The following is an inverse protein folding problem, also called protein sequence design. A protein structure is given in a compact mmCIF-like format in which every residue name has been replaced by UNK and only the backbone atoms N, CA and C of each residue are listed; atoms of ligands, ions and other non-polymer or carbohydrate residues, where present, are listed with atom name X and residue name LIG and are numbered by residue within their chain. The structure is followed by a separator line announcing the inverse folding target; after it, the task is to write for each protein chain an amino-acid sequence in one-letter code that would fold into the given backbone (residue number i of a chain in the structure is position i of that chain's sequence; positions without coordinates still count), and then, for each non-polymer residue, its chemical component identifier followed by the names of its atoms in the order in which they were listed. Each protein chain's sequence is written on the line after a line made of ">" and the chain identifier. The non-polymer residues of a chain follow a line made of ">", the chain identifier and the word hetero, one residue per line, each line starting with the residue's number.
data_IF_261013859735
#
_entry.id   IF_261013859735
#
_cell.length_a   1.000
_cell.length_b   1.000
_cell.length_c   1.000
_cell.angle_alpha   90.00
_cell.angle_beta   90.00
_cell.angle_gamma   90.00
#
_symmetry.space_group_name_H-M   'P 1'
#
loop_
_entity.id
_entity.type
_entity.pdbx_description
1 polymer ?
#
# COMPACT_ATOMS: atom_id res chain seq x y z
N UNK A 1 -40.77 30.73 -8.82
CA UNK A 1 -40.08 31.37 -9.38
C UNK A 1 -38.99 30.65 -10.17
N UNK A 2 -38.86 31.25 -11.75
CA UNK A 2 -38.13 30.98 -12.62
C UNK A 2 -36.41 31.18 -11.83
N UNK A 3 -35.22 29.59 -11.87
CA UNK A 3 -34.52 30.18 -11.81
C UNK A 3 -33.63 30.65 -12.89
N UNK A 4 -32.99 31.85 -12.48
CA UNK A 4 -32.41 32.81 -13.52
C UNK A 4 -31.05 31.98 -13.75
N UNK A 5 -30.55 31.27 -14.92
CA UNK A 5 -29.19 31.24 -14.82
C UNK A 5 -28.51 32.14 -15.71
N UNK A 6 -27.63 32.81 -14.61
CA UNK A 6 -27.47 33.89 -14.77
C UNK A 6 -26.02 33.66 -16.08
N UNK A 7 -25.24 33.49 -16.96
CA UNK A 7 -23.87 33.22 -17.23
C UNK A 7 -22.54 32.97 -16.21
N UNK A 8 -22.51 31.84 -15.54
CA UNK A 8 -21.56 31.82 -14.49
C UNK A 8 -20.11 32.40 -15.56
N UNK A 9 -19.91 33.88 -15.23
CA UNK A 9 -18.07 34.03 -15.43
C UNK A 9 -17.27 32.96 -14.66
N UNK A 10 -16.61 32.34 -15.42
CA UNK A 10 -16.00 30.94 -14.41
C UNK A 10 -14.83 31.96 -13.57
N UNK A 11 -14.78 31.95 -12.34
CA UNK A 11 -13.81 32.52 -11.43
C UNK A 11 -12.59 31.92 -12.43
N UNK A 12 -11.69 33.15 -12.40
CA UNK A 12 -10.59 33.38 -12.99
C UNK A 12 -9.03 33.33 -12.00
N UNK A 13 -8.44 32.13 -11.45
CA UNK A 13 -7.50 32.55 -10.58
C UNK A 13 -6.75 34.00 -9.65
N UNK A 14 -6.48 34.01 -8.86
CA UNK A 14 -5.69 35.44 -8.68
C UNK A 14 -4.04 35.08 -7.94
N UNK A 15 -2.92 34.85 -8.58
CA UNK A 15 -1.94 35.01 -7.92
C UNK A 15 -1.47 35.22 -6.27
N UNK A 16 -1.79 34.43 -5.47
CA UNK A 16 -1.24 34.64 -4.23
C UNK A 16 -2.65 34.06 -3.22
N UNK A 17 -3.54 34.15 -3.64
CA UNK A 17 -4.81 33.16 -3.39
C UNK A 17 -4.58 32.08 -2.14
N UNK A 18 -4.31 32.12 -1.16
CA UNK A 18 -4.53 30.82 -0.60
C UNK A 18 -5.86 29.77 -0.98
N UNK A 19 -5.79 28.52 -1.22
CA UNK A 19 -6.56 28.05 -1.50
C UNK A 19 -7.09 27.66 0.07
N UNK A 20 -8.45 27.42 0.44
CA UNK A 20 -9.21 27.17 1.72
C UNK A 20 -9.62 25.33 1.37
N UNK A 21 -8.85 24.05 1.74
CA UNK A 21 -9.03 22.91 1.98
C UNK A 21 -9.68 22.57 2.68
N UNK A 22 -10.10 23.33 3.91
CA UNK A 22 -11.10 22.61 4.79
C UNK A 22 -12.81 22.93 4.04
N UNK A 23 -12.66 23.50 3.26
CA UNK A 23 -14.26 24.18 1.72
C UNK A 23 -14.36 23.29 1.26
N UNK A 24 -12.89 22.99 0.54
CA UNK A 24 -12.65 21.88 -1.06
C UNK A 24 -12.99 20.66 -0.10
N UNK A 25 -12.72 20.12 0.96
CA UNK A 25 -12.81 19.03 1.38
C UNK A 25 -14.45 18.24 1.91
N UNK A 26 -14.92 19.26 2.87
CA UNK A 26 -16.66 19.30 2.78
C UNK A 26 -16.80 19.72 1.41
N UNK A 27 -17.21 20.32 0.49
CA UNK A 27 -17.80 19.80 -0.61
C UNK A 27 -17.83 18.27 -0.96
N UNK A 28 -16.61 18.40 -1.38
CA UNK A 28 -15.62 17.09 -1.97
C UNK A 28 -16.91 15.85 -1.21
N UNK A 29 -16.57 15.85 0.03
CA UNK A 29 -17.60 15.01 0.90
C UNK A 29 -18.87 14.75 0.47
N UNK A 30 -19.58 15.73 0.61
CA UNK A 30 -20.78 16.19 0.00
C UNK A 30 -21.04 15.61 -1.09
N UNK A 31 -20.87 15.64 -2.63
CA UNK A 31 -20.42 15.27 -3.83
C UNK A 31 -20.50 13.40 -3.82
N UNK A 32 -19.60 13.00 -3.06
CA UNK A 32 -19.24 11.41 -3.11
C UNK A 32 -20.15 11.06 -2.03
N UNK A 33 -20.47 11.48 -0.63
CA UNK A 33 -21.21 10.76 -0.14
C UNK A 33 -22.30 10.68 0.29
N UNK A 34 -23.14 11.95 -0.72
CA UNK A 34 -24.74 12.80 -0.25
C UNK A 34 -24.97 12.56 -2.05
N UNK A 35 -24.55 13.68 -2.37
CA UNK A 35 -25.10 14.14 -4.08
C UNK A 35 -24.54 15.11 -4.69
N UNK A 36 -23.91 15.48 -5.84
CA UNK A 36 -23.14 16.16 -6.66
C UNK A 36 -24.39 17.05 -6.83
N UNK A 37 -25.74 16.89 -7.10
CA UNK A 37 -26.37 18.23 -7.06
C UNK A 37 -26.42 19.06 -5.73
N UNK A 38 -26.37 18.94 -4.63
CA UNK A 38 -26.52 19.10 -3.27
C UNK A 38 -24.93 20.36 -3.22
N UNK A 39 -23.57 18.99 -3.29
CA UNK A 39 -22.35 19.85 -3.61
C UNK A 39 -22.64 21.39 -4.60
N UNK A 40 -23.23 20.74 -5.54
CA UNK A 40 -23.02 21.67 -6.59
C UNK A 40 -23.93 23.20 -6.10
N UNK A 41 -25.47 22.90 -5.30
CA UNK A 41 -25.65 24.19 -4.42
C UNK A 41 -24.98 25.00 -3.36
N UNK A 42 -23.94 24.25 -2.72
CA UNK A 42 -23.16 24.71 -1.59
C UNK A 42 -21.96 25.63 -2.42
N UNK A 43 -21.51 24.87 -3.68
CA UNK A 43 -20.32 25.77 -4.44
C UNK A 43 -20.95 26.86 -5.04
N UNK A 44 -22.47 26.90 -5.42
CA UNK A 44 -22.90 28.21 -5.77
C UNK A 44 -23.09 29.22 -4.32
N UNK A 45 -23.96 29.00 -3.77
CA UNK A 45 -23.69 29.22 -2.14
C UNK A 45 -22.21 29.78 -1.77
N UNK A 46 -21.19 28.98 -2.06
CA UNK A 46 -19.69 29.62 -1.42
C UNK A 46 -19.12 30.73 -2.56
N UNK A 47 -19.80 31.24 -3.82
CA UNK A 47 -19.54 32.31 -4.43
C UNK A 47 -19.95 33.77 -3.79
N UNK A 48 -20.79 33.33 -3.40
CA UNK A 48 -22.03 34.43 -2.50
C UNK A 48 -21.41 35.03 -1.05
N UNK A 49 -20.50 33.92 -0.44
CA UNK A 49 -19.75 34.09 0.84
C UNK A 49 -18.28 34.13 0.96
N UNK A 50 -18.22 35.13 -0.56
CA UNK A 50 -16.68 35.27 -0.68
C UNK A 50 -15.27 34.58 -0.62
N UNK A 51 -15.86 33.09 -1.19
CA UNK A 51 -14.88 31.97 -1.17
C UNK A 51 -14.05 32.65 -2.47
N UNK A 52 -12.70 32.68 -2.64
CA UNK A 52 -11.29 32.64 -3.38
C UNK A 52 -11.72 32.30 -4.61
N UNK A 53 -11.36 32.96 -5.89
CA UNK A 53 -11.43 32.07 -7.42
C UNK A 53 -10.79 30.85 -7.54
N UNK A 54 -9.50 31.09 -6.58
CA UNK A 54 -8.72 29.79 -7.01
C UNK A 54 -9.49 28.16 -5.93
N UNK A 55 -9.82 28.38 -5.08
CA UNK A 55 -10.51 27.89 -3.81
C UNK A 55 -12.19 26.78 -4.64
N UNK A 56 -12.53 28.10 -5.55
CA UNK A 56 -13.54 27.88 -6.25
C UNK A 56 -13.27 26.63 -7.57
N UNK A 57 -12.48 27.07 -8.30
CA UNK A 57 -11.67 26.50 -9.56
C UNK A 57 -11.20 24.82 -8.82
N UNK A 58 -10.94 24.97 -7.69
CA UNK A 58 -10.36 23.72 -6.86
C UNK A 58 -11.62 22.75 -6.75
N UNK A 59 -12.36 23.22 -6.14
CA UNK A 59 -14.08 22.61 -6.07
C UNK A 59 -14.59 22.46 -7.63
N UNK A 60 -14.51 23.41 -8.04
CA UNK A 60 -14.85 23.12 -9.86
C UNK A 60 -14.67 21.71 -10.52
N UNK A 61 -12.84 21.98 -10.19
CA UNK A 61 -12.44 20.22 -10.66
C UNK A 61 -12.74 19.28 -9.88
N UNK A 62 -12.75 18.93 -8.79
CA UNK A 62 -13.67 18.11 -8.04
C UNK A 62 -14.58 17.39 -8.58
N UNK A 63 -16.12 19.09 -8.50
CA UNK A 63 -17.23 18.24 -9.26
C UNK A 63 -17.22 17.84 -10.11
N UNK A 64 -16.79 18.30 -11.30
CA UNK A 64 -16.21 18.00 -13.00
C UNK A 64 -15.82 16.14 -12.82
N UNK A 65 -15.07 16.14 -12.09
CA UNK A 65 -14.38 14.87 -11.70
C UNK A 65 -14.82 13.91 -11.27
N UNK A 66 -15.87 14.42 -10.07
CA UNK A 66 -17.11 13.18 -9.99
C UNK A 66 -18.47 13.08 -10.52
N UNK A 67 -18.30 14.14 -11.48
CA UNK A 67 -19.86 14.23 -12.86
C UNK A 67 -19.14 13.40 -13.83
N UNK A 68 -17.90 13.03 -13.94
CA UNK A 68 -17.65 11.89 -15.20
C UNK A 68 -16.51 13.20 -16.25
N UNK A 69 -16.67 14.14 -15.73
CA UNK A 69 -16.15 15.21 -16.71
C UNK A 69 -14.87 15.78 -16.63
N UNK A 70 -14.07 14.62 -16.99
CA UNK A 70 -12.34 14.63 -16.61
C UNK A 70 -11.66 15.45 -17.56
N UNK A 71 -11.82 15.90 -18.95
CA UNK A 71 -11.86 16.91 -19.31
C UNK A 71 -11.57 17.90 -18.73
N UNK A 72 -13.03 18.52 -18.28
CA UNK A 72 -12.85 19.86 -17.54
C UNK A 72 -12.13 19.84 -16.88
N UNK A 73 -12.15 18.80 -15.76
CA UNK A 73 -11.80 18.47 -14.52
C UNK A 73 -10.15 18.82 -14.38
N UNK A 74 -9.37 17.98 -16.12
CA UNK A 74 -8.09 18.61 -16.04
C UNK A 74 -7.79 20.02 -16.21
N UNK A 75 -8.58 20.67 -17.22
CA UNK A 75 -8.24 22.35 -17.93
C UNK A 75 -8.42 22.97 -16.31
N UNK A 76 -9.37 22.63 -15.88
CA UNK A 76 -9.68 23.71 -14.17
C UNK A 76 -8.13 23.17 -13.67
N UNK A 77 -7.51 22.55 -13.65
CA UNK A 77 -6.28 21.40 -12.30
C UNK A 77 -5.20 22.75 -13.10
N UNK A 78 -5.51 22.73 -14.86
CA UNK A 78 -4.39 23.22 -15.50
C UNK A 78 -3.87 24.37 -15.17
N UNK A 79 -5.38 25.24 -15.60
CA UNK A 79 -5.75 26.90 -15.04
C UNK A 79 -5.12 27.08 -14.08
N UNK A 80 -5.67 26.35 -12.54
CA UNK A 80 -5.51 26.99 -11.50
C UNK A 80 -4.06 26.70 -11.37
N UNK A 81 -3.61 25.93 -11.53
CA UNK A 81 -1.78 25.49 -11.18
C UNK A 81 -0.86 26.49 -12.26
N UNK A 82 -1.54 27.10 -13.64
CA UNK A 82 -0.52 27.92 -14.54
C UNK A 82 -0.76 29.56 -13.48
N UNK A 83 -1.86 29.87 -13.22
CA UNK A 83 -2.48 31.24 -12.64
C UNK A 83 -2.30 31.60 -11.26
N UNK A 84 -1.71 30.56 -10.24
CA UNK A 84 -1.67 30.80 -8.97
C UNK A 84 -0.37 29.75 -8.76
N UNK A 85 0.31 30.37 -8.37
CA UNK A 85 1.77 29.34 -7.74
C UNK A 85 1.44 28.60 -6.77
N UNK A 86 0.74 29.62 -5.87
CA UNK A 86 0.65 28.77 -4.18
C UNK A 86 -0.47 27.33 -4.36
N UNK A 87 -0.81 27.50 -5.39
CA UNK A 87 -1.82 25.99 -5.29
C UNK A 87 -1.12 25.29 -5.75
N UNK A 88 -0.12 25.55 -7.04
CA UNK A 88 1.03 23.86 -7.59
C UNK A 88 1.44 23.04 -6.72
N UNK A 89 1.45 23.30 -5.65
CA UNK A 89 1.56 21.51 -4.76
C UNK A 89 0.21 20.77 -4.53
N UNK A 90 -1.58 21.25 -4.62
CA UNK A 90 -2.52 21.13 -4.48
C UNK A 90 -2.79 20.72 -5.68
N UNK A 91 -2.57 21.16 -6.90
CA UNK A 91 -2.58 20.66 -8.35
C UNK A 91 -2.39 19.57 -8.91
N UNK A 92 -0.74 19.30 -8.55
CA UNK A 92 0.27 18.51 -8.40
C UNK A 92 -0.17 16.98 -7.90
N UNK A 93 -0.69 17.57 -6.59
CA UNK A 93 -1.56 15.91 -5.83
C UNK A 93 -2.48 15.66 -6.55
N UNK A 94 -3.59 16.34 -6.53
CA UNK A 94 -5.11 15.87 -7.70
C UNK A 94 -4.56 15.69 -8.72
N UNK A 95 -3.14 15.92 -9.29
CA UNK A 95 -2.97 14.69 -10.72
C UNK A 95 -2.40 13.64 -10.46
N UNK A 96 -1.72 13.59 -9.55
CA UNK A 96 -0.81 12.34 -9.20
C UNK A 96 -2.22 11.65 -8.36
N UNK A 97 -3.34 12.08 -7.88
CA UNK A 97 -4.18 10.80 -7.23
C UNK A 97 -5.19 10.78 -8.77
N UNK A 98 -5.92 11.47 -9.35
CA UNK A 98 -6.44 11.06 -10.93
C UNK A 98 -5.78 10.31 -11.63
N UNK A 99 -4.37 10.19 -11.91
CA UNK A 99 -3.75 9.52 -12.73
C UNK A 99 -3.69 8.21 -11.78
N UNK A 100 -3.31 7.91 -10.95
CA UNK A 100 -3.55 6.92 -10.18
C UNK A 100 -4.87 6.29 -10.24
N UNK A 101 -6.03 6.95 -9.94
CA UNK A 101 -7.42 6.46 -10.01
C UNK A 101 -7.72 5.88 -11.53
N UNK A 102 -6.84 6.88 -12.69
CA UNK A 102 -7.11 6.06 -14.08
C UNK A 102 -6.12 5.10 -14.25
N UNK A 103 -5.48 4.48 -13.13
CA UNK A 103 -4.82 3.12 -13.70
C UNK A 103 -3.46 4.21 -15.03
N UNK A 104 -3.34 5.36 -14.87
CA UNK A 104 -2.43 5.49 -15.60
C UNK A 104 -0.87 5.46 -14.22
N UNK A 105 -1.18 4.48 -13.87
CA UNK A 105 0.61 3.85 -12.86
C UNK A 105 1.80 5.16 -13.09
N UNK A 106 2.26 5.21 -14.46
CA UNK A 106 3.60 5.41 -14.83
C UNK A 106 3.82 7.52 -14.99
N UNK A 107 2.68 7.73 -14.68
CA UNK A 107 1.90 9.37 -14.92
C UNK A 107 1.96 9.88 -13.37
N UNK A 108 1.26 9.10 -12.29
CA UNK A 108 1.64 8.91 -10.73
C UNK A 108 2.58 8.44 -10.46
N UNK A 109 3.37 7.45 -10.56
CA UNK A 109 4.77 7.47 -9.91
C UNK A 109 5.82 8.49 -10.70
N UNK A 110 6.05 8.99 -11.99
CA UNK A 110 6.80 9.72 -12.14
C UNK A 110 6.16 11.25 -11.41
N UNK A 111 4.96 11.87 -11.11
CA UNK A 111 4.24 12.81 -9.99
C UNK A 111 5.56 12.39 -8.54
N UNK A 112 5.14 11.66 -7.94
CA UNK A 112 5.12 11.20 -6.49
C UNK A 112 7.40 11.20 -6.84
N UNK A 113 7.93 10.68 -7.73
CA UNK A 113 9.33 10.67 -8.00
C UNK A 113 9.49 12.26 -7.97
N UNK A 114 8.92 13.02 -8.96
CA UNK A 114 9.55 14.91 -9.13
C UNK A 114 8.68 15.16 -7.66
N UNK A 115 7.87 15.25 -7.23
CA UNK A 115 7.58 15.76 -5.97
C UNK A 115 9.14 15.31 -4.44
N UNK A 116 9.64 14.37 -4.91
CA UNK A 116 10.85 14.23 -3.97
C UNK A 116 11.56 15.05 -4.00
N UNK A 117 11.86 15.13 -5.56
CA UNK A 117 13.09 15.59 -5.83
C UNK A 117 13.48 17.04 -5.58
N UNK A 118 12.06 17.88 -6.24
CA UNK A 118 12.03 19.27 -5.69
C UNK A 118 11.06 20.16 -4.51
N UNK A 119 10.83 19.31 -3.31
CA UNK A 119 9.60 19.58 -2.14
C UNK A 119 11.62 20.44 -1.58
N UNK A 120 11.92 21.14 -0.68
CA UNK A 120 12.65 21.44 0.06
C UNK A 120 12.34 21.05 1.54
N UNK A 121 11.34 20.57 2.22
CA UNK A 121 10.67 20.11 3.35
C UNK A 121 9.88 18.64 3.14
N UNK A 122 10.30 18.04 3.38
CA UNK A 122 9.60 17.00 3.12
C UNK A 122 9.04 16.29 4.83
N UNK A 123 7.83 16.35 5.36
CA UNK A 123 7.03 15.85 6.14
C UNK A 123 7.41 14.19 5.86
N UNK A 124 7.09 13.32 5.08
CA UNK A 124 7.00 11.86 5.19
C UNK A 124 7.76 11.05 4.02
N UNK A 125 9.11 11.56 4.07
CA UNK A 125 9.69 11.13 2.69
C UNK A 125 9.47 9.49 2.57
N UNK A 126 8.99 8.60 3.69
CA UNK A 126 8.79 7.29 3.47
C UNK A 126 7.37 6.56 2.75
N UNK A 127 6.61 7.80 3.18
CA UNK A 127 4.59 7.52 2.43
C UNK A 127 5.42 7.72 1.15
N UNK A 128 6.24 8.89 0.62
CA UNK A 128 6.45 9.09 -0.76
C UNK A 128 7.00 7.54 -1.31
N UNK A 129 8.39 7.02 -1.02
CA UNK A 129 8.72 6.00 -1.23
C UNK A 129 7.81 4.85 -1.34
N UNK A 130 7.20 4.60 -0.34
CA UNK A 130 6.11 3.69 -0.20
C UNK A 130 5.09 4.17 -1.25
N UNK A 131 4.74 5.26 -1.29
CA UNK A 131 3.59 5.35 -2.68
C UNK A 131 4.36 4.83 -4.14
N UNK A 132 5.26 5.69 -4.22
CA UNK A 132 6.01 5.45 -5.61
C UNK A 132 6.26 3.78 -5.91
N UNK A 133 7.16 3.23 -4.49
CA UNK A 133 6.83 1.52 -4.96
C UNK A 133 5.47 1.10 -5.26
N UNK A 134 4.57 0.90 -4.51
CA UNK A 134 3.14 0.89 -5.06
C UNK A 134 2.90 0.78 -6.54
N UNK A 135 3.06 2.41 -7.08
CA UNK A 135 2.76 2.44 -8.30
C UNK A 135 3.59 1.90 -9.71
N UNK A 136 5.03 2.05 -9.23
CA UNK A 136 5.77 1.29 -9.99
C UNK A 136 5.69 -0.11 -10.06
N UNK A 137 5.37 -0.70 -8.74
CA UNK A 137 4.74 -2.01 -8.87
C UNK A 137 3.67 -2.56 -9.76
N UNK A 138 2.92 -1.61 -10.62
CA UNK A 138 1.78 -2.15 -11.06
C UNK A 138 1.98 -1.56 -12.19
N UNK A 139 3.22 -1.50 -12.96
CA UNK A 139 3.71 -1.23 -13.93
C UNK A 139 3.89 -2.54 -15.36
N UNK A 140 3.34 -2.83 -16.01
CA UNK A 140 3.47 -4.06 -17.05
C UNK A 140 4.85 -4.34 -17.17
N UNK A 141 5.49 -5.24 -17.37
CA UNK A 141 7.08 -5.54 -17.64
C UNK A 141 7.15 -4.34 -19.13
N UNK A 142 6.92 -4.63 -20.00
CA UNK A 142 7.02 -4.37 -21.12
C UNK A 142 7.12 -2.64 -21.03
N UNK A 143 5.81 -1.93 -20.46
CA UNK A 143 6.83 -0.47 -20.35
C UNK A 143 7.93 -0.28 -19.01
N UNK A 144 8.01 -0.73 -17.73
CA UNK A 144 9.16 -1.18 -17.07
C UNK A 144 10.20 -1.14 -18.20
N UNK A 145 10.80 -1.93 -19.02
CA UNK A 145 12.04 -1.90 -19.95
C UNK A 145 11.99 -1.41 -20.84
N UNK A 146 11.01 -0.61 -21.49
CA UNK A 146 10.65 0.66 -21.98
C UNK A 146 11.19 1.98 -21.33
N UNK A 147 10.72 2.21 -20.45
CA UNK A 147 11.14 3.34 -19.41
C UNK A 147 12.81 3.53 -19.41
N UNK A 148 13.23 1.83 -18.59
CA UNK A 148 14.80 1.56 -18.34
C UNK A 148 15.53 2.41 -19.34
N UNK A 149 15.11 1.80 -20.69
CA UNK A 149 15.48 2.54 -22.07
C UNK A 149 16.14 3.88 -22.34
N UNK A 150 14.73 4.55 -21.84
CA UNK A 150 14.35 5.55 -22.00
C UNK A 150 15.14 7.18 -20.49
N UNK A 151 15.26 6.14 -20.12
CA UNK A 151 15.77 6.86 -18.63
C UNK A 151 17.31 7.08 -17.94
N UNK A 152 17.77 7.71 -19.52
CA UNK A 152 19.59 7.48 -19.75
C UNK A 152 19.79 8.55 -18.97
N UNK A 153 19.26 9.84 -18.78
CA UNK A 153 19.62 11.11 -18.27
C UNK A 153 18.91 11.20 -16.51
N UNK A 154 18.76 10.27 -16.20
CA UNK A 154 18.33 9.82 -14.82
C UNK A 154 18.66 8.79 -14.25
N UNK A 155 19.87 8.50 -13.52
CA UNK A 155 20.47 7.85 -12.99
C UNK A 155 19.41 7.25 -11.58
N UNK A 156 18.72 8.56 -10.92
CA UNK A 156 17.58 7.56 -9.78
C UNK A 156 16.79 7.09 -10.50
N UNK A 157 15.80 7.23 -11.23
CA UNK A 157 14.51 7.43 -11.94
C UNK A 157 15.06 6.10 -12.44
N UNK A 158 16.01 5.48 -13.35
CA UNK A 158 16.33 4.23 -13.83
C UNK A 158 17.09 3.35 -12.59
N UNK A 159 17.36 3.13 -11.78
CA UNK A 159 17.61 2.54 -10.51
C UNK A 159 16.06 2.46 -10.18
N UNK A 160 15.19 3.21 -9.66
CA UNK A 160 13.70 3.01 -9.11
C UNK A 160 12.84 1.63 -10.13
N UNK A 161 13.41 1.82 -11.97
CA UNK A 161 12.85 1.32 -12.82
C UNK A 161 13.33 -0.35 -12.42
N UNK A 162 14.37 -0.43 -12.24
CA UNK A 162 15.50 -1.98 -12.46
C UNK A 162 15.16 -2.68 -11.42
N UNK A 163 14.48 -1.67 -9.98
CA UNK A 163 14.33 -2.07 -8.57
C UNK A 163 13.64 -2.99 -8.80
N UNK A 164 12.66 -2.63 -9.69
CA UNK A 164 11.03 -3.25 -9.68
C UNK A 164 11.40 -5.06 -10.15
N UNK A 165 12.51 -4.96 -11.43
CA UNK A 165 12.60 -5.98 -11.97
C UNK A 165 13.15 -7.07 -11.50
N UNK A 166 14.43 -6.65 -10.30
CA UNK A 166 15.24 -7.37 -9.46
C UNK A 166 14.05 -7.62 -8.23
N UNK A 167 12.93 -6.71 -7.63
CA UNK A 167 12.20 -7.01 -6.83
C UNK A 167 11.24 -8.21 -7.28
N UNK A 168 10.83 -8.10 -8.67
CA UNK A 168 9.92 -8.78 -8.99
C UNK A 168 10.22 -10.72 -9.25
N UNK A 169 11.40 -10.86 -9.39
CA UNK A 169 12.54 -12.47 -9.88
C UNK A 169 12.49 -12.49 -8.51
N UNK A 170 13.26 -12.66 -7.50
CA UNK A 170 13.89 -13.08 -6.27
C UNK A 170 14.41 -12.09 -5.27
N UNK A 171 14.85 -12.30 -4.11
CA UNK A 171 15.30 -11.96 -2.96
C UNK A 171 16.55 -12.17 -3.47
N UNK A 172 17.30 -12.78 -4.22
CA UNK A 172 18.69 -13.13 -4.43
C UNK A 172 18.82 -11.49 -5.15
N UNK A 173 18.36 -11.62 -6.55
CA UNK A 173 18.32 -10.63 -7.65
C UNK A 173 18.08 -8.90 -6.84
N UNK A 174 17.38 -8.99 -6.23
CA UNK A 174 16.98 -7.89 -5.07
C UNK A 174 18.18 -7.27 -4.65
N UNK A 175 18.60 -8.70 -3.61
CA UNK A 175 19.71 -7.95 -3.02
C UNK A 175 21.13 -7.69 -3.77
N UNK A 176 21.40 -8.49 -4.84
CA UNK A 176 22.46 -7.85 -5.94
C UNK A 176 22.10 -6.81 -6.40
N UNK A 177 20.72 -6.27 -6.65
CA UNK A 177 20.19 -4.52 -7.25
C UNK A 177 20.73 -3.95 -6.09
N UNK A 178 20.20 -4.37 -4.56
CA UNK A 178 20.60 -3.25 -3.44
C UNK A 178 22.07 -2.66 -3.42
N UNK A 179 22.38 -3.70 -3.00
CA UNK A 179 24.04 -3.86 -3.35
C UNK A 179 24.87 -2.72 -4.05
N UNK A 180 24.26 -3.04 -5.20
CA UNK A 180 24.51 -2.11 -6.60
C UNK A 180 24.52 -0.74 -6.53
N UNK A 181 22.96 -0.37 -6.37
CA UNK A 181 22.48 0.38 -6.82
C UNK A 181 21.46 1.18 -6.59
N UNK A 182 21.35 0.99 -4.73
CA UNK A 182 20.91 1.81 -3.61
C UNK A 182 21.18 2.92 -3.42
N UNK A 183 22.56 2.92 -3.92
CA UNK A 183 22.98 4.25 -3.53
C UNK A 183 22.76 5.63 -4.49
N UNK A 184 22.28 5.07 -5.78
CA UNK A 184 21.96 6.13 -6.61
C UNK A 184 20.24 6.49 -6.01
N UNK A 185 19.98 5.80 -5.24
CA UNK A 185 18.73 6.73 -4.44
C UNK A 185 18.32 7.43 -3.40
N UNK A 186 18.22 8.14 -3.22
CA UNK A 186 18.39 9.51 -2.08
C UNK A 186 17.00 9.88 -2.03
N UNK A 187 15.98 10.38 -3.10
CA UNK A 187 14.93 11.33 -2.56
C UNK A 187 13.90 10.35 -3.85
N UNK A 188 12.67 9.76 -3.44
CA UNK A 188 12.30 9.43 -1.85
C UNK A 188 13.07 8.63 -1.78
N UNK A 189 13.45 8.07 0.14
CA UNK A 189 14.17 7.16 0.38
C UNK A 189 13.71 5.21 -0.72
N UNK A 190 14.22 4.31 -0.26
CA UNK A 190 13.68 2.81 -0.88
C UNK A 190 12.48 2.90 0.68
N UNK A 191 11.67 1.97 0.12
CA UNK A 191 10.69 1.63 1.58
C UNK A 191 10.83 0.52 2.63
N UNK A 192 10.99 0.51 3.58
CA UNK A 192 11.67 0.27 4.78
C UNK A 192 11.58 -1.76 4.71
N UNK A 193 10.20 -1.97 4.50
CA UNK A 193 9.54 -3.33 4.39
C UNK A 193 10.75 -3.70 3.27
N UNK A 194 10.95 -3.34 2.06
CA UNK A 194 12.03 -3.70 1.24
C UNK A 194 13.57 -3.82 1.54
N UNK A 195 14.23 -3.35 2.43
CA UNK A 195 15.13 -3.90 3.10
C UNK A 195 14.91 -4.59 4.31
N UNK A 196 14.10 -4.80 5.29
CA UNK A 196 13.77 -5.87 6.02
C UNK A 196 13.43 -7.33 5.28
N UNK A 197 12.86 -6.58 3.91
CA UNK A 197 12.65 -8.47 3.37
C UNK A 197 13.92 -8.56 2.54
N UNK A 198 15.21 -8.21 3.07
CA UNK A 198 16.66 -8.07 2.50
C UNK A 198 17.29 -9.51 3.40
N UNK A 199 16.82 -8.73 4.69
CA UNK A 199 17.47 -9.46 6.22
C UNK A 199 16.90 -9.69 7.24
N UNK A 200 15.66 -10.49 6.46
CA UNK A 200 14.68 -11.42 7.51
C UNK A 200 15.24 -12.55 7.77
N UNK A 201 14.98 -13.06 9.10
CA UNK A 201 15.88 -13.80 9.74
C UNK A 201 15.90 -14.91 8.87
N UNK A 202 17.17 -15.56 8.57
CA UNK A 202 17.29 -17.27 8.44
C UNK A 202 16.69 -18.07 9.44
N UNK A 203 15.72 -18.53 8.27
CA UNK A 203 14.73 -19.86 8.68
C UNK A 203 15.68 -20.79 8.95
N UNK A 204 16.16 -21.48 10.26
CA UNK A 204 17.13 -22.51 10.40
C UNK A 204 16.49 -23.83 11.23
N UNK A 205 15.18 -23.34 12.12
CA UNK A 205 14.55 -23.89 12.42
C UNK A 205 13.07 -23.82 12.36
N UNK A 206 12.03 -24.91 11.42
CA UNK A 206 10.45 -24.51 11.82
C UNK A 206 10.19 -25.87 12.55
N UNK A 207 8.83 -25.36 13.82
CA UNK A 207 7.91 -26.35 14.21
C UNK A 207 6.69 -26.69 13.81
N UNK A 208 6.38 -27.15 13.13
CA UNK A 208 4.88 -27.40 12.63
C UNK A 208 4.09 -27.93 13.85
N UNK A 209 2.88 -27.61 14.28
CA UNK A 209 1.94 -28.01 15.38
C UNK A 209 0.64 -28.54 14.92
N UNK A 210 0.60 -29.68 14.29
CA UNK A 210 -0.78 -30.34 13.71
C UNK A 210 -1.22 -31.71 14.74
N UNK A 211 -2.66 -32.20 14.57
CA UNK A 211 -3.60 -32.85 14.80
C UNK A 211 -2.54 -34.07 13.83
N UNK A 212 -1.63 -35.15 14.41
CA UNK A 212 -1.23 -36.33 13.97
C UNK A 212 -2.14 -37.34 14.16
N UNK A 213 -2.97 -37.03 15.06
CA UNK A 213 -3.67 -38.69 15.53
C UNK A 213 -4.98 -38.30 15.62
N UNK A 214 -5.91 -39.75 16.12
CA UNK A 214 -7.27 -39.04 15.59
C UNK A 214 -7.95 -38.88 14.57
N UNK A 215 -9.02 -38.60 15.09
CA UNK A 215 -9.91 -38.15 13.70
C UNK A 215 -9.63 -36.86 13.06
N UNK A 216 -9.07 -36.35 13.29
CA UNK A 216 -8.47 -35.35 12.19
C UNK A 216 -6.80 -35.16 11.55
N UNK A 217 -6.08 -37.04 11.71
CA UNK A 217 -4.20 -37.23 11.84
C UNK A 217 -4.60 -36.91 10.27
N UNK A 218 -5.59 -37.69 8.80
CA UNK A 218 -5.08 -37.31 7.95
C UNK A 218 -5.53 -35.76 7.30
N UNK A 219 -6.01 -34.82 7.93
CA UNK A 219 -5.73 -33.30 7.67
C UNK A 219 -4.65 -32.64 8.48
N UNK A 220 -3.95 -33.61 9.02
CA UNK A 220 -2.52 -32.85 9.76
C UNK A 220 -1.83 -33.52 9.12
N UNK A 221 -1.79 -34.56 8.38
CA UNK A 221 0.00 -35.32 7.48
C UNK A 221 -0.82 -34.75 6.20
N UNK A 222 -1.81 -34.46 6.01
CA UNK A 222 -1.93 -33.79 4.47
C UNK A 222 -0.94 -32.43 4.42
N UNK A 223 -1.64 -31.50 5.25
CA UNK A 223 -1.00 -30.68 5.78
C UNK A 223 0.66 -30.52 6.00
N UNK A 224 1.19 -31.50 6.44
CA UNK A 224 2.58 -31.59 7.01
C UNK A 224 3.54 -32.12 5.44
N UNK A 225 2.52 -33.04 5.10
CA UNK A 225 3.50 -33.59 3.68
C UNK A 225 3.43 -32.30 2.72
N UNK A 226 2.22 -31.30 2.28
CA UNK A 226 2.41 -30.30 1.74
C UNK A 226 3.54 -29.19 2.41
N UNK A 227 3.64 -29.12 4.18
CA UNK A 227 4.88 -28.69 4.14
C UNK A 227 6.52 -28.84 4.31
N UNK A 228 6.48 -30.22 3.99
CA UNK A 228 7.73 -30.67 3.61
C UNK A 228 7.78 -30.33 2.08
N UNK A 229 7.15 -30.81 0.62
CA UNK A 229 6.97 -30.98 -0.27
C UNK A 229 7.69 -29.37 -1.06
N UNK A 230 6.79 -28.55 -0.04
CA UNK A 230 7.35 -26.88 -0.60
C UNK A 230 8.59 -26.79 0.37
N UNK A 231 8.88 -27.34 1.41
CA UNK A 231 10.32 -26.88 2.03
C UNK A 231 11.70 -27.45 1.09
N UNK A 232 11.11 -28.59 0.14
CA UNK A 232 12.19 -29.31 -0.37
C UNK A 232 12.18 -28.27 -1.90
N UNK A 233 11.46 -27.74 -2.07
CA UNK A 233 11.28 -26.82 -3.55
C UNK A 233 11.66 -26.25 -3.13
N UNK A 234 11.59 -25.31 -2.45
CA UNK A 234 12.41 -23.74 -2.00
C UNK A 234 13.62 -23.73 -1.34
N UNK A 235 14.13 -25.37 -0.54
CA UNK A 235 15.32 -25.27 -0.22
C UNK A 235 15.92 -26.48 -0.88
N UNK A 236 16.49 -26.39 -2.34
CA UNK A 236 16.68 -27.51 -2.84
C UNK A 236 18.48 -27.98 -2.52
N UNK A 237 19.26 -26.99 -1.85
CA UNK A 237 20.07 -27.26 -1.29
C UNK A 237 20.44 -27.65 0.27
N UNK A 238 20.54 -28.96 0.71
CA UNK A 238 20.28 -29.53 1.63
C UNK A 238 21.03 -28.46 3.18
N UNK A 239 22.27 -28.23 2.33
CA UNK A 239 23.10 -27.03 3.23
C UNK A 239 22.41 -25.71 3.54
N UNK A 240 21.44 -25.45 3.27
CA UNK A 240 20.56 -24.32 3.73
C UNK A 240 19.11 -24.33 3.72
N UNK A 241 19.14 -26.00 3.84
CA UNK A 241 17.71 -26.05 4.15
C UNK A 241 17.33 -25.73 6.28
N UNK A 242 15.82 -25.57 5.92
CA UNK A 242 15.97 -25.44 7.82
C UNK A 242 15.53 -26.62 8.42
N UNK A 243 15.63 -26.72 9.29
CA UNK A 243 15.29 -28.21 9.83
C UNK A 243 13.69 -28.35 10.28
N UNK A 244 12.83 -29.11 9.85
CA UNK A 244 11.30 -28.96 10.29
C UNK A 244 11.15 -30.08 11.49
N UNK A 245 10.52 -29.58 12.27
CA UNK A 245 10.29 -30.63 13.49
C UNK A 245 8.63 -30.56 13.83
N UNK A 246 7.97 -31.49 13.39
CA UNK A 246 6.73 -31.87 14.32
C UNK A 246 6.50 -32.08 15.27
N UNK A 247 5.61 -31.50 16.15
CA UNK A 247 4.80 -31.43 17.11
C UNK A 247 3.68 -32.41 17.40
N UNK A 248 2.83 -33.25 17.06
CA UNK A 248 1.80 -33.81 17.51
C UNK A 248 0.65 -33.29 18.47
N UNK A 249 -0.51 -32.70 18.42
CA UNK A 249 -0.97 -31.51 19.30
C UNK A 249 -1.74 -32.41 20.11
N UNK A 250 -2.36 -33.87 19.06
CA UNK A 250 -2.87 -34.86 19.93
C UNK A 250 -2.64 -35.46 21.39
N UNK A 251 -0.98 -35.71 21.39
CA UNK A 251 -0.36 -36.30 22.54
C UNK A 251 -0.40 -35.05 23.61
N UNK A 252 -0.59 -34.41 23.83
CA UNK A 252 -0.75 -33.08 24.91
C UNK A 252 -1.82 -32.93 25.37
N UNK A 253 -2.06 -32.69 26.44
CA UNK A 253 -3.45 -31.86 27.51
C UNK A 253 -4.13 -30.87 27.05
N UNK A 254 -3.30 -30.41 26.26
CA UNK A 254 -4.26 -28.66 25.04
C UNK A 254 -2.81 -28.39 24.34
N UNK A 255 -3.58 -27.93 23.73
CA UNK A 255 -2.42 -27.21 22.31
C UNK A 255 -1.09 -25.84 23.14
N UNK A 256 -1.73 -25.53 24.05
CA UNK A 256 -0.66 -24.40 24.95
C UNK A 256 0.61 -25.12 25.46
N UNK A 257 0.22 -26.53 26.08
CA UNK A 257 1.35 -27.42 26.21
C UNK A 257 1.94 -27.73 24.78
N UNK A 258 1.20 -28.25 23.83
CA UNK A 258 1.99 -28.68 22.87
C UNK A 258 3.04 -27.69 22.30
N UNK A 259 2.55 -26.19 22.05
CA UNK A 259 3.26 -25.04 21.89
C UNK A 259 4.33 -24.89 23.07
N UNK A 260 4.37 -24.82 24.66
CA UNK A 260 5.41 -24.91 25.37
C UNK A 260 6.21 -25.65 24.98
N UNK A 261 6.08 -27.43 24.68
CA UNK A 261 7.27 -28.07 24.08
C UNK A 261 8.16 -27.50 22.64
N UNK A 262 6.73 -27.13 22.09
CA UNK A 262 7.13 -26.81 20.38
C UNK A 262 8.82 -25.30 20.67
N UNK A 263 8.33 -24.55 21.78
CA UNK A 263 9.36 -23.84 22.23
C UNK A 263 10.84 -24.11 23.01
N UNK A 264 10.56 -25.12 23.37
CA UNK A 264 11.89 -25.83 23.96
C UNK A 264 13.02 -26.25 23.08
N UNK A 265 12.48 -26.27 21.47
CA UNK A 265 13.09 -26.61 20.44
C UNK A 265 14.01 -25.60 19.94
N UNK A 266 13.88 -24.18 21.07
CA UNK A 266 14.09 -22.57 20.29
C UNK A 266 13.53 -22.68 18.18
N UNK A 267 12.99 -23.01 18.04
CA UNK A 267 12.50 -22.83 16.54
C UNK A 267 12.35 -20.99 16.14
N UNK A 268 13.20 -20.85 15.33
CA UNK A 268 12.36 -18.98 14.20
C UNK A 268 11.54 -18.84 14.43
N UNK A 269 10.53 -20.50 14.00
CA UNK A 269 9.39 -19.89 13.55
C UNK A 269 8.09 -21.45 13.91
N UNK A 270 7.09 -20.67 14.30
CA UNK A 270 5.84 -21.93 14.50
C UNK A 270 5.06 -22.13 13.73
N UNK A 271 4.53 -23.13 13.29
CA UNK A 271 3.47 -23.06 12.21
C UNK A 271 2.41 -23.87 13.11
N UNK A 272 0.99 -23.57 12.94
CA UNK A 272 -0.19 -23.68 13.60
C UNK A 272 -1.06 -23.43 14.59
N UNK A 273 -1.63 -23.94 15.23
CA UNK A 273 -2.16 -25.32 15.08
C UNK A 273 -3.13 -24.85 13.74
N UNK A 274 -3.76 -26.34 13.54
CA UNK A 274 -4.62 -27.02 12.30
C UNK A 274 -6.35 -26.16 12.47
N UNK A 275 -6.59 -26.57 13.92
CA UNK A 275 -7.99 -25.88 13.74
C UNK A 275 -8.74 -25.25 14.91
N UNK A 276 -9.56 -24.98 14.55
CA UNK A 276 -10.37 -23.51 14.78
C UNK A 276 -10.00 -23.35 16.72
N UNK A 277 -10.56 -24.67 17.03
CA UNK A 277 -10.60 -24.50 18.24
C UNK A 277 -9.08 -24.33 19.39
N UNK A 278 -8.10 -25.19 18.40
CA UNK A 278 -6.42 -24.92 18.99
C UNK A 278 -6.38 -23.78 19.36
N UNK A 279 -6.63 -22.86 17.54
CA UNK A 279 -6.04 -21.76 17.45
C UNK A 279 -6.75 -20.48 18.62
N UNK A 280 -7.83 -21.02 18.73
CA UNK A 280 -8.34 -19.95 20.17
C UNK A 280 -7.95 -20.15 21.38
N UNK A 281 -7.59 -21.41 21.17
CA UNK A 281 -6.93 -22.10 23.07
C UNK A 281 -5.80 -21.26 22.90
N UNK A 282 -4.88 -21.19 22.04
CA UNK A 282 -3.60 -20.65 21.71
C UNK A 282 -3.58 -18.95 22.16
N UNK A 283 -4.54 -18.26 21.43
CA UNK A 283 -4.45 -16.85 21.32
C UNK A 283 -4.90 -16.32 22.71
N UNK A 284 -4.89 -17.63 23.62
CA UNK A 284 -5.71 -16.81 25.21
C UNK A 284 -4.37 -16.91 25.89
N UNK A 285 -2.76 -17.32 25.07
CA UNK A 285 -1.82 -17.03 25.86
C UNK A 285 -1.28 -15.11 25.98
N UNK A 286 -2.10 -14.96 24.72
CA UNK A 286 -1.95 -13.21 24.25
C UNK A 286 -0.40 -13.29 23.17
N UNK A 287 0.51 -12.63 24.10
CA UNK A 287 1.86 -12.40 23.42
C UNK A 287 2.54 -13.66 23.68
N UNK A 288 2.66 -14.63 21.85
CA UNK A 288 3.74 -15.71 21.85
C UNK A 288 4.90 -15.05 21.62
N UNK A 289 5.62 -15.82 22.29
CA UNK A 289 7.48 -15.25 22.46
C UNK A 289 8.20 -15.92 20.88
N UNK A 290 7.46 -16.97 20.46
CA UNK A 290 8.00 -17.23 18.89
C UNK A 290 7.35 -16.60 18.01
N UNK A 291 7.74 -16.20 16.79
CA UNK A 291 6.86 -15.75 15.75
C UNK A 291 6.03 -17.28 15.24
N UNK A 292 4.47 -16.97 15.29
CA UNK A 292 3.92 -17.85 15.10
C UNK A 292 2.67 -17.85 13.91
N UNK A 293 2.64 -18.72 12.95
CA UNK A 293 1.94 -18.60 11.66
C UNK A 293 0.77 -19.19 11.90
N UNK A 294 -0.45 -18.78 12.38
CA UNK A 294 -1.57 -19.73 13.32
C UNK A 294 -2.40 -20.78 11.51
N UNK A 295 -2.92 -22.15 11.04
CA UNK A 295 -3.23 -22.55 10.07
C UNK A 295 -4.55 -22.04 10.27
N UNK A 296 -5.00 -21.82 11.10
CA UNK A 296 -6.36 -21.36 10.83
C UNK A 296 -6.94 -20.19 11.23
N UNK A 297 -8.22 -19.62 11.21
CA UNK A 297 -8.52 -18.67 12.15
C UNK A 297 -9.32 -18.56 13.18
N UNK A 298 -9.35 -17.46 14.21
CA UNK A 298 -10.44 -17.42 15.22
C UNK A 298 -11.77 -17.50 14.78
N UNK A 299 -13.06 -18.25 15.63
CA UNK A 299 -14.18 -17.71 14.85
C UNK A 299 -14.54 -16.16 14.91
N UNK A 300 -14.80 -15.84 13.81
CA UNK A 300 -15.00 -14.20 13.95
C UNK A 300 -16.37 -14.05 15.10
N UNK A 301 -16.75 -14.20 16.23
CA UNK A 301 -18.09 -13.75 16.98
C UNK A 301 -17.91 -12.38 17.51
N UNK A 302 -18.21 -11.17 16.16
CA UNK A 302 -18.51 -10.31 16.64
C UNK A 302 -18.11 -9.51 17.75
N UNK A 303 -16.69 -9.08 17.36
CA UNK A 303 -15.84 -7.50 18.73
C UNK A 303 -16.64 -6.31 17.47
N UNK A 304 -17.27 -6.00 16.82
CA UNK A 304 -17.25 -5.18 16.15
C UNK A 304 -18.36 -4.33 16.64
N UNK A 305 -19.40 -4.88 17.76
CA UNK A 305 -20.48 -3.84 18.43
C UNK A 305 -20.30 -2.78 19.11
N UNK A 306 -19.33 -2.65 20.09
CA UNK A 306 -18.95 -2.04 20.80
C UNK A 306 -17.04 -1.18 21.04
N UNK A 307 -17.34 -0.57 20.03
CA UNK A 307 -16.18 0.62 20.24
C UNK A 307 -16.32 1.69 19.57
#
# INVERSE_FOLDING_TARGET
>A
MPIAVTPSTAPTPLEGEQLDLETIEHLSRVARDESLLLARHYRNHAVVTGVDASTLIAIDSRLAWYAGDIQEAAQLLDTLGADNSTALAFVREEQEYRAAASGDWLIAAKAVYQRALTAKVLHDEQALGDKLFNYLLRLPDATVDRQIDLARDDPAWRAWLEMQVAYRLDQTRFTQWLNRNARLISHPPLPRHLLEWTQGPELNRVTIILPLDGNLAAAGEAVLAGAVEQLYSLYPNPAKRPKLNAVNSAQYPSVRDAYQRAVQDEPDLILGPLTKAEVAALMELGSLPIPTILLNQPEADTVDRQR
#
